data_IF_266176976627
#
_entry.id   IF_266176976627
#
_cell.length_a   1.000
_cell.length_b   1.000
_cell.length_c   1.000
_cell.angle_alpha   90.00
_cell.angle_beta   90.00
_cell.angle_gamma   90.00
#
_symmetry.space_group_name_H-M   'P 1'
#
loop_
_entity.id
_entity.type
_entity.pdbx_description
1 polymer ?
#
# COMPACT_ATOMS: atom_id res chain seq x y z
N UNK A 1 6.27 6.26 15.89
CA UNK A 1 7.55 5.25 15.29
C UNK A 1 6.87 4.63 14.21
N UNK A 2 5.83 3.85 14.50
CA UNK A 2 5.37 2.97 13.48
C UNK A 2 4.64 3.64 12.49
N UNK A 3 4.09 4.52 12.43
CA UNK A 3 3.17 4.92 11.55
C UNK A 3 4.39 5.57 10.17
N UNK A 4 5.67 6.47 10.75
CA UNK A 4 6.17 6.88 9.94
C UNK A 4 7.08 6.05 9.10
N UNK A 5 7.28 4.67 10.54
CA UNK A 5 7.94 3.83 9.39
C UNK A 5 7.48 3.42 8.47
N UNK A 6 6.07 2.82 8.60
CA UNK A 6 4.95 2.26 6.89
C UNK A 6 4.89 3.50 6.54
N UNK A 7 5.33 4.77 6.47
CA UNK A 7 4.84 5.53 5.37
C UNK A 7 6.19 5.98 4.91
N UNK A 8 7.30 5.55 4.78
CA UNK A 8 8.07 5.41 4.53
C UNK A 8 8.64 4.49 4.21
N UNK A 9 8.27 2.96 4.27
CA UNK A 9 8.05 2.03 3.69
C UNK A 9 7.56 1.99 2.13
N UNK A 10 6.26 2.78 2.38
CA UNK A 10 5.19 2.65 1.25
C UNK A 10 5.89 3.91 0.22
N UNK A 11 6.41 4.96 0.60
CA UNK A 11 7.55 5.94 0.00
C UNK A 11 8.36 4.89 -1.05
N UNK A 12 9.38 4.63 -0.17
CA UNK A 12 10.22 3.40 -0.43
C UNK A 12 9.75 2.24 -1.98
N UNK A 13 8.57 1.93 -1.25
CA UNK A 13 7.74 0.82 -2.68
C UNK A 13 7.59 1.24 -3.56
N UNK A 14 6.92 2.63 -3.40
CA UNK A 14 6.66 3.56 -4.96
C UNK A 14 7.83 4.02 -5.97
N UNK A 15 8.65 4.30 -4.90
CA UNK A 15 10.09 4.27 -5.47
C UNK A 15 10.54 3.15 -6.44
N UNK A 16 10.75 2.02 -5.87
CA UNK A 16 10.78 0.84 -6.11
C UNK A 16 9.98 0.46 -7.42
N UNK A 17 8.91 0.61 -7.58
CA UNK A 17 7.90 0.34 -8.76
C UNK A 17 8.50 1.38 -9.92
N UNK A 18 8.82 2.58 -9.56
CA UNK A 18 9.04 3.95 -10.80
C UNK A 18 10.69 3.40 -11.21
N UNK A 19 11.31 3.52 -10.36
CA UNK A 19 12.89 2.73 -10.87
C UNK A 19 12.74 1.48 -11.59
N UNK A 20 12.19 0.11 -10.76
CA UNK A 20 11.78 -1.16 -11.74
C UNK A 20 11.74 -0.69 -13.21
N UNK A 21 10.13 -0.24 -13.23
CA UNK A 21 9.73 0.29 -14.66
C UNK A 21 10.57 1.32 -15.50
N UNK A 22 11.45 2.14 -14.98
CA UNK A 22 12.69 3.18 -15.66
C UNK A 22 13.86 2.06 -16.26
N UNK A 23 14.82 1.40 -15.46
CA UNK A 23 15.22 0.34 -15.65
C UNK A 23 15.28 -0.29 -16.93
N UNK A 24 14.05 -1.11 -16.52
CA UNK A 24 13.52 -2.21 -17.38
C UNK A 24 12.98 -1.62 -18.67
N UNK A 25 12.38 -0.57 -19.20
CA UNK A 25 11.74 -0.12 -20.09
C UNK A 25 12.83 0.36 -21.30
N UNK A 26 13.94 0.63 -21.56
CA UNK A 26 15.18 0.70 -22.16
C UNK A 26 15.49 -0.84 -22.79
N UNK A 27 15.14 -2.17 -21.86
CA UNK A 27 15.70 -3.42 -22.36
C UNK A 27 14.24 -3.76 -22.60
N UNK A 28 13.19 -3.20 -22.56
CA UNK A 28 11.79 -4.32 -23.11
C UNK A 28 11.78 -4.48 -24.72
N UNK A 29 11.69 -5.91 -24.91
CA UNK A 29 11.40 -6.02 -26.69
C UNK A 29 10.40 -4.88 -27.73
N UNK A 30 10.53 -5.06 -28.51
CA UNK A 30 9.79 -4.38 -29.43
C UNK A 30 8.10 -4.38 -29.33
N UNK A 31 7.63 -5.47 -29.03
CA UNK A 31 6.37 -5.92 -28.72
C UNK A 31 6.15 -6.38 -27.25
N UNK A 32 5.08 -5.78 -26.33
CA UNK A 32 5.07 -5.48 -25.17
C UNK A 32 3.64 -6.21 -24.40
N UNK A 33 3.65 -6.78 -23.69
CA UNK A 33 1.93 -6.72 -23.22
C UNK A 33 1.81 -5.52 -22.23
N UNK A 34 0.51 -4.83 -22.93
CA UNK A 34 0.29 -3.90 -22.71
C UNK A 34 -0.53 -4.17 -21.38
N UNK A 35 -1.65 -5.05 -21.32
CA UNK A 35 -2.55 -6.03 -19.99
C UNK A 35 -1.63 -7.12 -19.77
N UNK A 36 -2.30 -7.75 -18.28
CA UNK A 36 -1.82 -9.10 -17.97
C UNK A 36 -3.19 -10.08 -18.71
N UNK A 37 -2.40 -10.99 -19.20
CA UNK A 37 -3.24 -11.88 -19.72
C UNK A 37 -3.46 -13.37 -18.77
N UNK A 38 -4.47 -12.90 -17.94
CA UNK A 38 -5.24 -14.08 -17.01
C UNK A 38 -5.21 -15.23 -17.27
N UNK A 39 -4.97 -15.92 -18.53
CA UNK A 39 -5.25 -16.85 -19.62
C UNK A 39 -4.20 -17.35 -20.44
N UNK A 40 -3.20 -16.80 -20.40
CA UNK A 40 -1.94 -17.11 -21.20
C UNK A 40 -1.76 -16.32 -22.54
N UNK A 41 -2.84 -15.81 -23.40
CA UNK A 41 -3.07 -14.71 -24.63
C UNK A 41 -2.58 -13.55 -24.00
N UNK A 42 -1.05 -13.14 -23.94
CA UNK A 42 -0.99 -12.01 -24.22
C UNK A 42 -1.26 -11.20 -25.43
N UNK A 43 -2.07 -10.18 -25.78
CA UNK A 43 -1.48 -9.08 -26.77
C UNK A 43 -0.65 -8.30 -26.42
N UNK A 44 0.08 -8.75 -27.64
CA UNK A 44 1.45 -8.05 -27.40
C UNK A 44 1.03 -6.56 -28.43
N UNK A 45 1.35 -5.35 -27.93
CA UNK A 45 1.61 -4.18 -28.41
C UNK A 45 2.80 -3.51 -28.97
N UNK A 46 3.26 -2.56 -30.00
CA UNK A 46 4.20 -2.33 -30.05
C UNK A 46 4.40 -1.53 -28.52
N UNK A 47 5.80 -1.44 -28.73
CA UNK A 47 6.63 -0.50 -27.54
C UNK A 47 6.11 0.75 -27.33
N UNK A 48 5.32 0.99 -25.89
CA UNK A 48 4.75 2.33 -25.82
C UNK A 48 4.76 2.91 -24.48
N UNK A 49 4.92 4.18 -24.56
CA UNK A 49 4.88 4.39 -23.33
C UNK A 49 4.11 4.42 -22.26
N UNK A 50 2.60 4.23 -22.48
CA UNK A 50 1.51 3.73 -21.96
C UNK A 50 1.58 2.49 -20.84
N UNK A 51 2.96 1.77 -20.66
CA UNK A 51 3.39 1.17 -19.37
C UNK A 51 3.63 1.51 -18.42
N UNK A 52 3.93 3.14 -18.87
CA UNK A 52 3.88 3.98 -17.47
C UNK A 52 2.70 4.47 -16.72
N UNK A 53 1.83 3.87 -17.15
CA UNK A 53 0.16 4.51 -16.60
C UNK A 53 -0.13 2.90 -15.17
N UNK A 54 1.00 1.87 -15.43
CA UNK A 54 1.04 1.01 -14.34
C UNK A 54 1.52 1.96 -12.59
N UNK A 55 2.87 2.10 -12.77
CA UNK A 55 3.35 3.37 -11.66
C UNK A 55 2.85 4.52 -11.36
N UNK A 56 2.12 4.72 -12.54
CA UNK A 56 1.12 6.33 -12.43
C UNK A 56 0.14 5.95 -11.43
N UNK A 57 -1.09 4.66 -11.58
CA UNK A 57 -2.03 4.36 -11.47
C UNK A 57 -1.47 4.15 -9.82
N UNK A 58 -0.59 3.22 -9.41
CA UNK A 58 -0.08 3.15 -8.11
C UNK A 58 0.11 4.47 -7.40
N UNK A 59 0.96 5.74 -8.01
CA UNK A 59 0.96 6.73 -7.30
C UNK A 59 -0.26 7.90 -6.95
N UNK A 60 -1.18 7.46 -8.36
CA UNK A 60 -2.46 7.89 -8.17
C UNK A 60 -3.58 7.34 -6.99
N UNK A 61 -3.40 6.02 -6.70
CA UNK A 61 -3.95 5.17 -6.12
C UNK A 61 -3.72 5.42 -4.33
N UNK A 62 -2.35 5.45 -4.48
CA UNK A 62 -1.50 5.54 -2.80
C UNK A 62 -1.86 7.15 -2.11
N UNK A 63 -2.23 8.14 -3.09
CA UNK A 63 -2.72 9.40 -3.11
C UNK A 63 -3.83 9.32 -2.45
N UNK A 64 -4.82 9.03 -3.53
CA UNK A 64 -6.52 9.05 -3.68
C UNK A 64 -6.65 7.97 -1.89
N UNK A 65 -5.64 6.73 -1.86
CA UNK A 65 -6.41 5.96 -0.13
C UNK A 65 -5.73 6.65 0.65
N UNK A 66 -4.23 7.38 0.96
CA UNK A 66 -4.58 8.37 2.17
C UNK A 66 -5.93 9.65 2.13
N UNK A 67 -5.76 10.01 0.99
CA UNK A 67 -6.73 11.11 1.22
C UNK A 67 -8.36 10.40 1.61
N UNK A 68 -8.50 9.11 1.21
CA UNK A 68 -10.00 9.00 1.82
C UNK A 68 -9.73 7.92 2.78
N UNK A 69 -8.40 7.88 3.53
CA UNK A 69 -8.23 7.47 5.19
C UNK A 69 -8.31 8.20 6.08
N UNK A 70 -8.39 9.69 5.81
CA UNK A 70 -8.24 10.63 5.99
C UNK A 70 -6.65 10.99 7.05
N UNK A 71 -5.54 9.91 6.22
CA UNK A 71 -4.36 10.32 7.41
C UNK A 71 -3.87 11.38 6.95
N UNK A 72 -3.63 12.37 7.58
CA UNK A 72 -3.30 13.59 7.55
C UNK A 72 -1.71 13.09 8.08
N UNK A 73 -0.48 13.45 7.02
CA UNK A 73 0.60 13.90 7.36
C UNK A 73 0.68 14.60 8.35
N UNK A 74 0.36 15.43 8.80
CA UNK A 74 0.65 16.38 9.88
C UNK A 74 0.68 15.77 11.90
N UNK A 75 -0.54 14.44 11.41
CA UNK A 75 -0.09 13.45 12.35
C UNK A 75 0.83 12.58 12.51
N UNK A 76 1.60 12.21 11.67
CA UNK A 76 3.43 11.70 11.11
C UNK A 76 4.33 12.60 11.28
N UNK A 77 4.00 13.71 10.82
CA UNK A 77 5.27 14.84 11.66
C UNK A 77 5.35 15.62 13.33
N UNK A 78 4.28 14.65 14.08
CA UNK A 78 3.82 15.64 15.58
C UNK A 78 4.76 15.33 16.52
N UNK A 79 5.83 14.83 16.04
CA UNK A 79 6.85 14.18 17.12
C UNK A 79 8.40 15.35 17.21
N UNK A 80 8.52 16.30 15.98
CA UNK A 80 9.41 17.00 15.55
C UNK A 80 9.59 18.10 16.04
N UNK A 81 8.40 18.80 16.20
CA UNK A 81 7.91 19.88 17.01
C UNK A 81 7.32 19.48 18.58
N UNK A 82 8.20 19.86 20.19
CA UNK A 82 8.40 19.93 21.18
C UNK A 82 7.15 20.83 21.25
N UNK A 83 6.28 20.64 22.57
CA UNK A 83 5.35 21.89 23.07
C UNK A 83 4.55 21.89 22.49
N UNK A 84 3.15 21.66 22.17
CA UNK A 84 1.71 22.20 22.70
C UNK A 84 1.18 21.81 23.16
N UNK A 85 0.81 21.60 24.75
CA UNK A 85 0.54 22.30 25.92
C UNK A 85 -1.27 22.12 25.73
N UNK A 86 -2.32 21.20 25.84
CA UNK A 86 -3.40 21.20 25.97
C UNK A 86 -3.91 20.55 25.24
N UNK A 87 -4.37 19.11 24.63
CA UNK A 87 -5.62 18.73 25.03
C UNK A 87 -5.70 17.35 24.90
N UNK A 88 -6.69 16.92 25.77
CA UNK A 88 -6.75 14.99 26.04
C UNK A 88 -7.34 14.27 25.23
N UNK A 89 -6.50 13.25 25.04
CA UNK A 89 -7.47 11.54 24.75
C UNK A 89 -7.99 11.67 23.24
N UNK A 90 -7.14 12.03 22.04
CA UNK A 90 -7.27 11.62 20.72
C UNK A 90 -6.26 10.97 20.01
N UNK A 91 -5.25 10.38 20.75
CA UNK A 91 -4.39 9.26 20.50
C UNK A 91 -4.25 8.26 20.16
N UNK A 92 -5.61 7.96 20.25
CA UNK A 92 -5.82 6.21 20.35
C UNK A 92 -6.38 5.41 18.48
N UNK A 93 -7.40 5.96 18.26
CA UNK A 93 -8.39 5.16 17.18
C UNK A 93 -8.03 5.84 16.15
N UNK A 94 -7.31 6.92 15.92
CA UNK A 94 -6.84 8.29 14.64
C UNK A 94 -5.82 7.18 14.45
N UNK A 95 -4.77 7.13 15.26
CA UNK A 95 -3.05 6.43 15.38
C UNK A 95 -3.39 4.89 14.50
N UNK A 96 -4.26 3.59 15.15
CA UNK A 96 -4.56 2.75 14.98
C UNK A 96 -5.22 2.85 13.57
N UNK A 97 -6.50 3.55 12.76
CA UNK A 97 -6.70 3.72 11.06
C UNK A 97 -4.92 4.26 10.69
N UNK A 98 -4.70 5.18 10.60
CA UNK A 98 -3.51 4.93 10.18
C UNK A 98 -2.12 4.16 10.23
N UNK A 99 -2.01 3.70 11.00
CA UNK A 99 -1.16 2.10 11.36
C UNK A 99 -2.04 1.47 10.23
N UNK A 100 -3.19 0.98 10.36
CA UNK A 100 -3.93 0.39 9.51
C UNK A 100 -4.14 0.08 7.99
N UNK A 101 -4.13 1.61 7.90
CA UNK A 101 -4.66 2.39 6.31
C UNK A 101 -3.01 2.29 5.67
N UNK A 102 -1.94 2.70 6.64
CA UNK A 102 -0.67 2.84 6.10
C UNK A 102 0.14 1.09 5.86
N UNK A 103 -0.67 0.33 6.49
CA UNK A 103 -0.12 -1.25 6.51
C UNK A 103 -1.21 -1.71 4.98
N UNK A 104 -2.40 -1.35 4.92
CA UNK A 104 -2.97 -1.98 3.86
C UNK A 104 -2.35 -1.53 2.51
N UNK A 105 -1.86 -0.14 2.64
CA UNK A 105 -1.17 0.92 1.27
C UNK A 105 -0.01 -0.59 0.64
N UNK A 106 0.63 -1.24 1.99
CA UNK A 106 2.32 -1.87 1.76
C UNK A 106 1.49 -2.93 0.66
N UNK A 107 0.52 -3.30 1.02
CA UNK A 107 -0.02 -4.78 0.24
C UNK A 107 -0.37 -4.12 -0.86
N UNK A 108 -0.94 -3.07 -1.17
CA UNK A 108 -1.43 -2.67 -2.32
C UNK A 108 -0.21 -2.49 -3.37
N UNK A 109 0.72 -2.01 -2.53
CA UNK A 109 1.92 -1.35 -3.45
C UNK A 109 2.49 -3.34 -3.90
N UNK A 110 2.61 -4.12 -2.98
CA UNK A 110 3.44 -5.34 -3.17
C UNK A 110 2.64 -5.91 -4.53
N UNK A 111 1.18 -5.45 -4.54
CA UNK A 111 0.12 -5.95 -5.51
C UNK A 111 0.59 -5.85 -7.30
N UNK A 112 0.87 -3.77 -6.97
CA UNK A 112 1.14 -3.26 -8.25
C UNK A 112 2.80 -3.74 -8.62
N UNK A 113 3.15 -3.88 -7.60
CA UNK A 113 4.75 -4.05 -8.26
C UNK A 113 4.78 -5.43 -8.67
N UNK A 114 4.08 -6.30 -8.50
CA UNK A 114 3.93 -7.96 -8.56
C UNK A 114 3.26 -7.69 -9.97
N UNK A 115 2.40 -7.28 -10.45
CA UNK A 115 1.53 -7.13 -11.10
C UNK A 115 2.77 -6.08 -12.67
N UNK A 116 3.22 -5.36 -12.13
CA UNK A 116 4.14 -5.16 -13.24
C UNK A 116 5.68 -5.81 -13.09
N UNK A 117 6.18 -6.57 -12.76
CA UNK A 117 7.16 -7.92 -12.42
C UNK A 117 6.68 -8.45 -13.60
N UNK A 118 5.47 -8.90 -13.75
CA UNK A 118 4.83 -10.02 -13.80
C UNK A 118 5.03 -9.67 -15.27
N UNK A 119 4.84 -8.39 -15.56
CA UNK A 119 4.15 -7.63 -17.14
C UNK A 119 5.67 -8.05 -17.50
N UNK A 120 6.59 -7.08 -17.02
CA UNK A 120 8.30 -7.40 -17.65
C UNK A 120 8.41 -8.49 -18.01
N UNK A 121 8.31 -9.35 -17.16
CA UNK A 121 8.77 -11.04 -17.24
C UNK A 121 8.49 -11.52 -18.90
N UNK A 122 7.00 -11.24 -18.57
CA UNK A 122 5.83 -11.67 -19.80
C UNK A 122 6.34 -10.98 -21.44
N UNK A 123 6.66 -9.77 -20.56
CA UNK A 123 7.41 -8.94 -22.10
C UNK A 123 8.90 -9.56 -22.66
N UNK A 124 9.86 -10.42 -21.82
CA UNK A 124 10.63 -10.36 -22.25
C UNK A 124 10.71 -12.63 -22.54
N UNK A 125 9.25 -12.66 -22.63
CA UNK A 125 8.99 -14.20 -22.65
C UNK A 125 9.78 -15.31 -21.70
N UNK A 126 10.06 -14.85 -20.76
CA UNK A 126 10.46 -15.38 -19.29
C UNK A 126 9.53 -16.63 -18.46
N UNK A 127 8.36 -15.24 -18.18
CA UNK A 127 7.16 -16.23 -17.77
C UNK A 127 6.09 -16.10 -18.73
N UNK A 128 4.88 -16.72 -18.26
CA UNK A 128 3.52 -17.10 -18.91
C UNK A 128 2.75 -16.13 -18.15
N UNK A 129 3.03 -15.65 -17.02
CA UNK A 129 1.81 -14.76 -16.87
C UNK A 129 2.19 -14.04 -15.39
N UNK A 130 1.33 -13.73 -14.70
CA UNK A 130 1.71 -13.50 -13.12
C UNK A 130 1.23 -14.81 -12.48
N UNK A 131 1.87 -14.78 -11.19
CA UNK A 131 1.93 -16.20 -10.55
C UNK A 131 0.82 -16.00 -9.55
N UNK A 132 -0.28 -16.54 -9.82
CA UNK A 132 -1.65 -16.58 -9.28
C UNK A 132 -1.60 -16.79 -7.70
N UNK A 133 -0.80 -17.71 -7.19
CA UNK A 133 -1.10 -17.96 -5.58
C UNK A 133 -0.54 -16.50 -4.65
N UNK A 134 0.97 -15.97 -5.47
CA UNK A 134 1.20 -14.86 -4.73
C UNK A 134 -0.02 -13.83 -4.70
N UNK A 135 -0.55 -13.60 -5.73
CA UNK A 135 -1.50 -12.57 -6.05
C UNK A 135 -2.28 -12.87 -5.10
N UNK A 136 -2.98 -13.97 -4.87
CA UNK A 136 -4.52 -14.56 -4.07
C UNK A 136 -3.93 -14.37 -2.86
N UNK A 137 -2.55 -14.62 -2.53
CA UNK A 137 -2.23 -14.74 -0.77
C UNK A 137 -2.04 -13.34 -0.67
N UNK A 138 -1.98 -12.26 -1.50
CA UNK A 138 -2.08 -10.81 -0.55
C UNK A 138 -3.04 -10.11 -0.66
N UNK A 139 -3.68 -10.72 -1.46
CA UNK A 139 -5.24 -10.37 -1.35
C UNK A 139 -6.31 -10.97 -0.13
N UNK A 140 -5.87 -12.16 0.16
CA UNK A 140 -6.39 -13.10 1.20
C UNK A 140 -5.41 -12.16 2.63
N UNK A 141 -4.55 -11.70 2.68
CA UNK A 141 -4.06 -10.91 3.70
C UNK A 141 -4.96 -9.89 4.07
N UNK A 142 -5.01 -9.03 2.80
CA UNK A 142 -5.99 -7.58 2.88
C UNK A 142 -7.18 -7.90 3.64
N UNK A 143 -7.73 -9.04 2.72
CA UNK A 143 -9.07 -9.87 3.49
C UNK A 143 -8.81 -10.13 4.75
N UNK A 144 -7.87 -10.42 5.38
CA UNK A 144 -7.74 -11.07 6.81
C UNK A 144 -7.42 -9.87 8.14
N UNK A 145 -6.73 -8.75 7.11
CA UNK A 145 -6.40 -7.33 7.80
C UNK A 145 -7.99 -6.62 8.08
N UNK A 146 -8.90 -6.72 7.89
CA UNK A 146 -10.24 -5.47 7.83
C UNK A 146 -10.60 -6.40 9.28
N UNK A 147 -10.99 -7.84 9.18
CA UNK A 147 -11.32 -7.90 10.69
C UNK A 147 -10.22 -8.11 11.72
N UNK A 148 -9.40 -8.12 11.56
CA UNK A 148 -8.13 -7.65 12.27
C UNK A 148 -8.40 -6.51 13.12
N UNK A 149 -8.49 -5.38 12.05
CA UNK A 149 -8.46 -4.22 12.73
C UNK A 149 -9.92 -4.31 13.33
N UNK A 150 -10.88 -4.05 13.31
CA UNK A 150 -12.15 -4.52 14.27
C UNK A 150 -12.14 -4.72 15.24
N UNK A 151 -11.84 -5.75 15.30
CA UNK A 151 -11.58 -6.54 16.44
C UNK A 151 -10.22 -5.75 17.81
N UNK A 152 -9.14 -5.31 16.78
CA UNK A 152 -7.97 -4.51 17.71
C UNK A 152 -9.28 -3.32 18.30
N UNK A 153 -9.48 -2.63 17.27
CA UNK A 153 -10.50 -1.02 17.87
C UNK A 153 -11.29 -1.73 18.81
N UNK A 154 -12.22 -2.81 19.14
CA UNK A 154 -12.67 -3.38 19.87
C UNK A 154 -12.21 -3.32 21.05
N UNK A 155 -11.31 -3.95 21.32
CA UNK A 155 -10.27 -4.17 22.64
C UNK A 155 -9.47 -3.18 23.31
N UNK A 156 -8.97 -2.09 22.11
CA UNK A 156 -8.73 -0.74 22.31
C UNK A 156 -9.88 0.07 23.42
N UNK A 157 -11.07 -0.07 22.84
CA UNK A 157 -12.23 0.82 23.13
C UNK A 157 -12.66 -0.34 24.84
N UNK A 158 -12.40 -0.89 25.07
CA UNK A 158 -12.56 -1.94 26.16
C UNK A 158 -12.12 -2.07 27.16
N UNK A 159 -10.45 -1.31 26.80
CA UNK A 159 -9.48 -1.23 27.63
C UNK A 159 -9.75 0.19 28.22
N UNK A 160 -9.90 1.36 27.42
CA UNK A 160 -9.87 2.50 27.68
C UNK A 160 -11.53 3.14 28.84
N UNK A 161 -12.53 2.04 28.36
CA UNK A 161 -14.04 2.04 29.41
C UNK A 161 -13.37 1.49 30.75
N UNK A 162 -12.75 0.48 30.92
CA UNK A 162 -11.94 -0.44 32.05
C UNK A 162 -10.95 1.08 33.33
N UNK A 163 -9.89 1.64 32.19
CA UNK A 163 -9.48 2.42 32.84
C UNK A 163 -9.89 3.89 33.50
N UNK A 164 -10.94 4.33 32.36
CA UNK A 164 -11.61 5.60 32.87
C UNK A 164 -12.36 5.06 34.49
N UNK A 165 -13.01 4.24 34.21
CA UNK A 165 -13.83 3.52 35.68
C UNK A 165 -12.92 3.46 36.88
N UNK A 166 -11.82 3.00 36.94
CA UNK A 166 -10.96 3.02 37.93
C UNK A 166 -10.28 3.94 38.26
N UNK A 167 -10.09 5.56 37.45
CA UNK A 167 -10.75 6.85 38.37
C UNK A 167 -11.36 7.86 38.73
N UNK A 168 -12.32 6.93 38.62
CA UNK A 168 -13.65 7.97 39.43
C UNK A 168 -13.83 6.90 41.06
N UNK A 169 -13.23 6.05 41.24
CA UNK A 169 -13.22 5.39 42.73
C UNK A 169 -12.18 5.55 43.45
#
# INVERSE_FOLDING_TARGET
>A
MVPLFLFILNVVLLAVSWIMLLYAYPRLPALIPLWLALKGNSFLYPKSILIFLYPLGETLFNVLFLKLARVRVALLSRRTAVEKKNSSSETGPSRLRAEFALLAMIFFNLIFIHVERSLILVAHQVEKGMNPFYFVMLFLVLLILIPYYRIREMVEKKQWLVKGGKRKN
#
